data_IF_309325542547
#
_entry.id   IF_309325542547
#
_cell.length_a   1.000
_cell.length_b   1.000
_cell.length_c   1.000
_cell.angle_alpha   90.00
_cell.angle_beta   90.00
_cell.angle_gamma   90.00
#
_symmetry.space_group_name_H-M   'P 1'
#
loop_
_entity.id
_entity.type
_entity.pdbx_description
1 polymer ?
#
# COMPACT_ATOMS: atom_id res chain seq x y z
N UNK A 1 4.60 10.05 -19.24
CA UNK A 1 4.67 11.24 -18.25
C UNK A 1 6.39 11.43 -18.06
N UNK A 2 6.26 12.70 -17.55
CA UNK A 2 7.60 13.23 -17.23
C UNK A 2 7.78 13.08 -15.91
N UNK A 3 9.25 12.30 -15.92
CA UNK A 3 9.80 11.93 -14.56
C UNK A 3 11.00 12.73 -14.04
N UNK A 4 11.29 14.04 -14.66
CA UNK A 4 12.07 14.84 -14.61
C UNK A 4 11.65 15.88 -13.89
N UNK A 5 10.62 16.17 -14.11
CA UNK A 5 10.02 17.30 -13.81
C UNK A 5 10.08 17.16 -11.86
N UNK A 6 9.31 15.84 -11.99
CA UNK A 6 9.02 14.98 -10.91
C UNK A 6 10.37 15.24 -9.98
N UNK A 7 11.21 14.41 -10.49
CA UNK A 7 12.81 14.61 -9.62
C UNK A 7 13.10 16.00 -9.07
N UNK A 8 13.07 16.84 -10.31
CA UNK A 8 13.66 18.28 -10.10
C UNK A 8 12.31 18.47 -9.10
N UNK A 9 11.23 18.63 -9.07
CA UNK A 9 10.33 19.11 -7.49
C UNK A 9 10.87 18.41 -6.32
N UNK A 10 11.49 17.26 -6.39
CA UNK A 10 11.59 16.93 -5.29
C UNK A 10 12.95 17.34 -4.42
N UNK A 11 14.21 17.70 -5.68
CA UNK A 11 15.20 18.28 -4.84
C UNK A 11 15.07 19.55 -3.97
N UNK A 12 13.72 20.06 -3.99
CA UNK A 12 13.78 21.10 -2.81
C UNK A 12 13.22 20.59 -1.88
N UNK A 13 12.56 19.01 -1.59
CA UNK A 13 11.63 19.04 -0.72
C UNK A 13 12.44 18.00 0.30
N UNK A 14 11.29 17.56 1.41
CA UNK A 14 12.57 16.72 2.71
C UNK A 14 12.50 15.55 2.51
N UNK A 15 12.05 15.09 0.66
CA UNK A 15 12.19 13.53 0.83
C UNK A 15 13.28 13.32 -0.30
N UNK A 16 14.32 11.99 0.82
CA UNK A 16 15.08 11.40 -0.39
C UNK A 16 14.74 10.73 -1.53
N UNK A 17 14.94 11.20 -2.58
CA UNK A 17 14.42 10.39 -3.50
C UNK A 17 15.73 10.34 -5.05
N UNK A 18 15.48 9.01 -5.38
CA UNK A 18 16.75 9.25 -6.14
C UNK A 18 16.03 8.38 -7.48
N UNK A 19 16.67 8.60 -9.14
CA UNK A 19 16.26 7.49 -9.64
C UNK A 19 17.13 6.47 -9.59
N UNK A 20 16.37 5.34 -9.65
CA UNK A 20 16.76 4.16 -9.79
C UNK A 20 16.26 3.42 -11.00
N UNK A 21 16.81 1.71 -10.78
CA UNK A 21 16.52 0.69 -11.91
C UNK A 21 16.29 -0.70 -11.18
N UNK A 22 15.12 -1.52 -11.27
CA UNK A 22 15.20 -2.59 -10.80
C UNK A 22 14.03 -3.43 -12.32
N UNK A 23 14.69 -4.57 -12.49
CA UNK A 23 14.26 -5.45 -13.36
C UNK A 23 14.32 -5.04 -14.86
N UNK A 24 15.13 -4.20 -15.36
CA UNK A 24 15.44 -3.31 -16.64
C UNK A 24 14.40 -2.38 -16.72
N UNK A 25 13.70 -1.82 -15.67
CA UNK A 25 12.43 -0.78 -15.38
C UNK A 25 12.97 0.43 -14.79
N UNK A 26 12.73 1.20 -15.08
CA UNK A 26 12.76 2.77 -14.35
C UNK A 26 12.13 3.19 -13.66
N UNK A 27 12.42 3.33 -12.15
CA UNK A 27 12.35 3.19 -10.78
C UNK A 27 12.10 4.40 -10.02
N UNK A 28 11.71 5.24 -9.37
CA UNK A 28 11.42 5.83 -8.28
C UNK A 28 12.09 5.68 -6.97
N UNK A 29 13.00 5.93 -6.42
CA UNK A 29 12.93 5.17 -4.83
C UNK A 29 13.11 6.35 -4.09
N UNK A 30 12.48 6.21 -3.06
CA UNK A 30 11.94 6.92 -1.69
C UNK A 30 12.70 6.33 -0.67
N UNK A 31 13.60 7.11 0.28
CA UNK A 31 14.45 6.85 1.72
C UNK A 31 13.75 7.51 2.57
N UNK A 32 13.43 6.21 3.21
CA UNK A 32 12.72 7.04 4.69
C UNK A 32 13.51 6.23 5.55
N UNK A 33 13.16 6.62 6.88
CA UNK A 33 13.49 6.56 8.22
C UNK A 33 12.60 6.47 8.98
N UNK A 34 12.49 5.43 9.97
CA UNK A 34 11.25 4.62 10.72
C UNK A 34 11.94 3.95 11.43
N UNK A 35 11.26 4.09 13.14
CA UNK A 35 12.03 3.99 14.25
C UNK A 35 13.54 3.46 13.91
N UNK A 36 14.75 4.07 13.30
CA UNK A 36 15.94 3.77 13.24
C UNK A 36 16.33 3.28 12.08
N UNK A 37 14.91 2.43 11.39
CA UNK A 37 15.48 1.69 10.25
C UNK A 37 15.23 2.45 8.89
N UNK A 38 16.34 2.19 7.80
CA UNK A 38 16.10 2.70 6.95
C UNK A 38 14.88 2.03 6.03
N UNK A 39 14.20 2.39 5.39
CA UNK A 39 13.12 1.89 4.43
C UNK A 39 13.53 2.08 3.00
N UNK A 40 13.52 1.21 2.40
CA UNK A 40 13.55 1.92 0.64
C UNK A 40 11.74 1.44 -0.03
N UNK A 41 10.70 2.55 -0.80
CA UNK A 41 9.92 2.47 -1.29
C UNK A 41 10.22 2.65 -2.46
N UNK A 42 9.83 2.22 -3.43
CA UNK A 42 10.37 2.07 -5.00
C UNK A 42 8.70 2.29 -5.62
N UNK A 43 8.75 3.40 -6.46
CA UNK A 43 8.05 3.24 -7.28
C UNK A 43 7.91 3.09 -9.50
N UNK A 44 7.54 1.86 -9.44
CA UNK A 44 7.85 1.40 -10.72
C UNK A 44 7.34 2.96 -12.04
N UNK A 45 8.43 3.06 -12.82
CA UNK A 45 7.77 4.37 -13.95
C UNK A 45 6.81 3.70 -15.24
N UNK A 46 5.61 4.70 -15.14
CA UNK A 46 4.41 4.08 -15.62
C UNK A 46 4.77 5.21 -16.79
N UNK A 47 3.64 5.14 -17.59
CA UNK A 47 3.44 6.15 -18.70
C UNK A 47 2.51 7.20 -18.37
N UNK A 48 1.16 6.75 -17.87
CA UNK A 48 1.08 7.60 -17.41
C UNK A 48 0.01 6.97 -15.95
N UNK A 49 -0.64 7.74 -15.06
CA UNK A 49 -1.13 8.00 -13.42
C UNK A 49 -2.37 7.46 -13.79
N UNK A 50 -3.15 6.55 -13.53
CA UNK A 50 -4.53 5.64 -13.48
C UNK A 50 -5.00 6.57 -11.76
N UNK A 51 -4.25 6.68 -11.40
CA UNK A 51 -4.39 6.50 -9.51
C UNK A 51 -3.04 7.54 -8.77
N UNK A 52 -3.56 7.56 -7.58
CA UNK A 52 -2.11 7.65 -6.92
C UNK A 52 -0.96 7.13 -7.12
N UNK A 53 0.33 7.43 -7.06
CA UNK A 53 1.24 6.69 -7.88
C UNK A 53 1.68 5.42 -6.55
N UNK A 54 2.20 4.01 -7.48
CA UNK A 54 1.93 2.79 -5.94
C UNK A 54 3.22 3.17 -5.47
N UNK A 55 3.81 2.69 -4.23
CA UNK A 55 4.91 2.29 -3.95
C UNK A 55 5.15 1.03 -3.56
N UNK A 56 6.48 0.17 -3.38
CA UNK A 56 6.45 -0.90 -3.24
C UNK A 56 7.71 -0.72 -1.81
N UNK A 57 7.39 -1.81 -0.75
CA UNK A 57 8.57 -1.89 -0.43
C UNK A 57 9.60 -2.92 -0.02
N UNK A 58 10.50 -2.18 -0.66
CA UNK A 58 11.72 -3.71 -1.17
C UNK A 58 12.74 -4.03 0.10
N UNK A 59 12.70 -4.89 0.40
CA UNK A 59 13.24 -6.13 1.33
C UNK A 59 12.52 -6.11 2.21
N UNK A 60 11.25 -5.77 3.02
CA UNK A 60 10.70 -6.10 4.19
C UNK A 60 10.73 -7.30 4.89
N UNK A 61 11.69 -8.12 4.49
CA UNK A 61 11.93 -9.39 5.61
C UNK A 61 12.01 -8.76 6.64
N UNK A 62 13.15 -8.37 7.22
CA UNK A 62 13.19 -7.39 8.16
C UNK A 62 12.10 -7.42 9.21
N UNK A 63 10.97 -6.95 8.92
CA UNK A 63 9.92 -6.31 9.36
C UNK A 63 8.97 -7.26 10.03
N UNK A 64 9.23 -8.01 9.61
CA UNK A 64 8.45 -9.14 9.58
C UNK A 64 6.80 -9.08 8.90
N UNK A 65 5.18 -9.64 9.70
CA UNK A 65 4.12 -9.39 8.63
C UNK A 65 3.93 -8.05 9.11
N UNK A 66 3.58 -7.49 8.08
CA UNK A 66 3.33 -5.73 8.30
C UNK A 66 1.28 -5.89 7.71
N UNK A 67 0.22 -5.51 8.52
CA UNK A 67 -1.12 -5.07 7.65
C UNK A 67 -0.73 -4.58 6.69
N UNK A 68 -1.45 -4.38 5.13
CA UNK A 68 -1.79 -3.91 4.18
C UNK A 68 -0.57 -3.95 3.41
N UNK A 69 0.52 -4.75 3.42
CA UNK A 69 2.11 -5.46 2.92
C UNK A 69 1.64 -6.53 2.73
N UNK A 70 1.56 -7.14 1.25
CA UNK A 70 0.99 -8.13 0.56
C UNK A 70 1.95 -7.98 -0.34
N UNK A 71 1.90 -9.22 -0.93
CA UNK A 71 3.05 -9.91 -2.11
C UNK A 71 2.58 -9.24 -3.33
N UNK A 72 3.72 -8.69 -4.11
CA UNK A 72 3.59 -8.18 -5.57
C UNK A 72 4.13 -9.47 -6.14
N UNK A 73 3.98 -8.96 -7.72
CA UNK A 73 4.48 -9.83 -8.96
C UNK A 73 6.06 -9.29 -8.80
N UNK A 74 6.55 -8.30 -8.12
CA UNK A 74 8.10 -8.32 -8.57
C UNK A 74 8.60 -9.20 -7.21
N UNK A 75 10.18 -9.86 -7.69
CA UNK A 75 10.60 -10.69 -6.35
C UNK A 75 11.46 -9.22 -5.45
N UNK A 76 11.15 -9.93 -4.26
CA UNK A 76 12.09 -8.81 -3.18
C UNK A 76 11.13 -7.59 -2.62
N UNK A 77 10.01 -7.49 -3.73
CA UNK A 77 9.30 -6.11 -3.56
C UNK A 77 7.85 -6.81 -2.86
N UNK A 78 7.30 -6.05 -2.03
CA UNK A 78 5.91 -5.86 -1.07
C UNK A 78 5.19 -4.75 -2.01
N UNK A 79 3.93 -4.89 -2.37
CA UNK A 79 3.12 -4.02 -2.90
C UNK A 79 2.29 -3.50 -1.14
N UNK A 80 2.65 -2.55 -0.95
CA UNK A 80 1.51 -1.09 0.06
C UNK A 80 0.36 -0.96 -0.74
N UNK A 81 -0.78 -1.25 0.18
CA UNK A 81 -2.03 -0.63 0.10
C UNK A 81 -2.83 0.20 1.26
N UNK A 82 -2.19 1.66 0.31
CA UNK A 82 -2.91 2.31 1.11
C UNK A 82 -4.21 2.69 0.75
N UNK A 83 -4.74 2.72 1.34
CA UNK A 83 -6.60 2.68 1.21
C UNK A 83 -7.24 3.61 0.10
N UNK A 84 -8.09 3.27 -0.94
CA UNK A 84 -8.14 4.09 -1.35
C UNK A 84 -9.56 5.18 -1.05
N UNK A 85 -10.15 5.13 -0.10
CA UNK A 85 -11.13 5.43 0.35
C UNK A 85 -11.21 6.80 0.14
N UNK A 86 -10.38 7.38 0.01
CA UNK A 86 -9.98 8.90 -0.24
C UNK A 86 -9.93 8.98 -1.89
N UNK A 87 -11.18 9.00 -2.65
CA UNK A 87 -11.10 9.12 -4.15
C UNK A 87 -10.32 10.32 -4.54
N UNK A 88 -9.11 10.51 -4.53
CA UNK A 88 -8.45 11.36 -4.21
C UNK A 88 -8.47 11.81 -6.32
N UNK A 89 -8.93 13.08 -6.38
CA UNK A 89 -8.90 13.58 -7.86
C UNK A 89 -7.91 13.95 -8.00
N UNK A 90 -6.35 13.17 -8.91
CA UNK A 90 -5.55 13.01 -9.11
C UNK A 90 -5.24 14.57 -10.49
N UNK A 91 -4.79 15.44 -9.99
CA UNK A 91 -4.69 16.59 -10.80
C UNK A 91 -3.55 16.29 -11.69
N UNK A 92 -4.06 15.86 -13.08
CA UNK A 92 -2.48 15.25 -13.94
C UNK A 92 -2.51 16.87 -14.31
N UNK A 93 -2.33 17.64 -14.40
CA UNK A 93 -1.29 18.51 -14.87
C UNK A 93 -0.27 19.38 -13.52
N UNK A 94 -0.18 18.68 -12.36
CA UNK A 94 0.84 18.66 -11.25
C UNK A 94 0.99 17.19 -11.13
N UNK A 95 1.59 15.99 -11.51
CA UNK A 95 1.79 14.61 -10.82
C UNK A 95 2.75 14.63 -9.87
N UNK A 96 3.99 15.80 -9.27
CA UNK A 96 4.20 15.49 -8.22
C UNK A 96 4.02 15.72 -7.32
N UNK A 97 2.91 16.48 -7.78
CA UNK A 97 1.82 16.72 -5.85
C UNK A 97 1.30 14.96 -5.60
N UNK A 98 0.99 14.55 -6.70
CA UNK A 98 0.17 13.50 -6.20
C UNK A 98 1.12 12.22 -6.15
N UNK A 99 2.64 12.47 -6.19
CA UNK A 99 3.79 11.65 -5.46
C UNK A 99 3.85 12.12 -4.30
N UNK A 100 4.40 13.21 -4.11
CA UNK A 100 4.04 13.66 -2.70
C UNK A 100 3.19 13.28 -1.74
N UNK A 101 2.14 13.40 -2.25
CA UNK A 101 0.92 12.96 -1.31
C UNK A 101 0.75 11.36 -1.31
N UNK A 102 0.97 10.75 -1.99
CA UNK A 102 1.60 9.03 -2.03
C UNK A 102 2.56 9.01 -1.43
N UNK A 103 3.76 9.49 -1.23
CA UNK A 103 4.41 9.28 -0.40
C UNK A 103 4.11 9.55 1.08
N UNK A 104 3.79 10.11 1.36
CA UNK A 104 3.18 10.79 2.87
C UNK A 104 2.20 9.94 3.25
N UNK A 105 0.96 9.82 2.65
CA UNK A 105 0.38 8.27 3.07
C UNK A 105 1.09 6.87 3.66
N UNK A 106 2.02 6.59 2.61
CA UNK A 106 2.72 5.81 2.77
C UNK A 106 3.43 5.29 3.56
N UNK A 107 4.51 6.98 4.24
CA UNK A 107 4.87 6.81 5.69
C UNK A 107 3.83 6.60 6.14
N UNK A 108 2.80 7.40 6.95
CA UNK A 108 1.61 7.14 7.83
C UNK A 108 1.33 6.28 8.25
N UNK A 109 1.15 5.16 6.53
CA UNK A 109 0.66 4.02 6.99
C UNK A 109 1.46 3.03 7.70
N UNK A 110 2.97 2.83 7.11
CA UNK A 110 3.92 2.13 7.60
C UNK A 110 4.27 2.51 9.56
N UNK A 111 4.02 4.12 9.50
CA UNK A 111 5.00 4.11 11.04
C UNK A 111 4.38 3.78 11.60
N UNK A 112 2.95 3.44 12.25
CA UNK A 112 2.40 2.88 13.20
C UNK A 112 2.27 1.46 13.22
N UNK A 113 2.16 0.84 11.69
CA UNK A 113 2.30 -0.92 11.64
C UNK A 113 3.89 -1.04 12.17
N UNK A 114 5.04 -0.45 11.82
CA UNK A 114 6.14 -0.84 12.65
C UNK A 114 6.52 -0.16 14.03
N UNK A 115 6.22 0.48 14.30
CA UNK A 115 6.11 1.16 15.66
C UNK A 115 5.47 0.26 16.70
N UNK A 116 4.14 0.25 16.23
CA UNK A 116 3.10 -0.48 17.72
C UNK A 116 2.33 -1.74 17.01
N UNK A 117 3.58 -2.91 17.56
CA UNK A 117 3.13 -3.89 17.33
C UNK A 117 1.33 -4.75 17.45
N UNK A 118 0.48 -3.88 18.38
CA UNK A 118 -0.51 -3.84 19.07
C UNK A 118 -1.46 -3.54 17.75
N UNK A 119 -0.92 -2.66 17.11
CA UNK A 119 -1.32 -1.74 16.18
C UNK A 119 -1.78 -2.28 15.01
N UNK A 120 -0.66 -3.25 14.88
CA UNK A 120 -0.08 -4.08 13.15
C UNK A 120 -1.28 -5.30 13.79
N UNK A 121 -0.98 -6.02 14.83
CA UNK A 121 -2.13 -7.15 15.12
C UNK A 121 -3.77 -6.50 14.91
N UNK A 122 -3.91 -5.44 15.33
CA UNK A 122 -5.05 -5.26 15.15
C UNK A 122 -5.57 -5.34 13.46
N UNK A 123 -4.64 -4.39 13.07
CA UNK A 123 -5.20 -3.88 11.30
C UNK A 123 -4.98 -5.48 10.96
N UNK A 124 -3.85 -6.31 10.75
CA UNK A 124 -4.00 -7.88 10.47
C UNK A 124 -5.13 -8.43 10.51
N UNK A 125 -5.81 -8.33 11.79
CA UNK A 125 -6.98 -8.95 12.08
C UNK A 125 -8.32 -8.26 11.18
N UNK A 126 -8.09 -7.11 10.82
CA UNK A 126 -9.09 -6.34 10.31
C UNK A 126 -9.36 -6.56 8.87
N UNK A 127 -7.86 -6.80 8.51
CA UNK A 127 -7.85 -7.31 6.91
C UNK A 127 -8.08 -8.35 6.57
N UNK A 128 -7.96 -9.52 7.56
CA UNK A 128 -8.60 -10.73 7.64
C UNK A 128 -9.68 -10.80 7.80
N UNK A 129 -10.24 -10.32 8.78
CA UNK A 129 -11.53 -10.18 8.83
C UNK A 129 -12.38 -9.55 7.65
N UNK A 130 -11.90 -9.00 6.85
CA UNK A 130 -12.66 -8.56 5.59
C UNK A 130 -12.10 -9.10 4.22
N UNK A 131 -11.37 -10.06 3.79
CA UNK A 131 -10.93 -10.91 3.25
C UNK A 131 -11.92 -12.25 3.45
N UNK A 132 -11.54 -12.45 4.49
CA UNK A 132 -12.65 -13.96 4.89
C UNK A 132 -13.89 -13.60 4.44
N UNK A 133 -14.61 -12.58 4.84
CA UNK A 133 -15.98 -12.14 4.74
C UNK A 133 -16.13 -12.18 3.35
N UNK A 134 -15.22 -11.60 2.45
CA UNK A 134 -15.63 -11.38 0.62
C UNK A 134 -15.39 -12.86 0.04
N UNK A 135 -14.33 -13.59 0.80
CA UNK A 135 -14.42 -14.82 0.40
C UNK A 135 -15.80 -15.97 1.05
N UNK A 136 -16.33 -15.78 1.96
CA UNK A 136 -17.11 -16.91 2.16
C UNK A 136 -18.78 -16.01 2.51
N UNK A 137 -19.08 -14.74 1.73
CA UNK A 137 -20.04 -14.52 1.13
C UNK A 137 -20.89 -15.49 0.55
N UNK A 138 -20.41 -16.43 -0.72
CA UNK A 138 -20.95 -17.35 -1.29
C UNK A 138 -21.56 -18.70 -0.29
N UNK A 139 -20.74 -18.96 0.46
CA UNK A 139 -21.26 -19.92 1.45
C UNK A 139 -21.83 -19.80 2.45
N UNK A 140 -22.32 -17.77 2.53
CA UNK A 140 -23.50 -17.61 3.98
C UNK A 140 -24.59 -17.55 2.94
N UNK A 141 -24.69 -17.32 1.78
CA UNK A 141 -26.01 -17.07 0.79
C UNK A 141 -26.82 -18.39 -0.31
N UNK A 142 -25.45 -19.37 0.39
CA UNK A 142 -26.17 -20.77 -0.17
C UNK A 142 -26.43 -21.79 1.36
N UNK A 143 -26.40 -20.66 2.34
CA UNK A 143 -26.77 -22.05 3.40
C UNK A 143 -28.19 -22.01 3.11
N UNK A 144 -28.85 -23.65 3.73
CA UNK A 144 -30.28 -24.07 4.07
C UNK A 144 -30.66 -22.79 4.67
N UNK A 145 -31.90 -22.17 4.51
CA UNK A 145 -32.81 -21.60 5.96
C UNK A 145 -32.87 -22.92 6.39
N UNK A 146 -32.70 -22.98 7.58
CA UNK A 146 -33.21 -24.02 8.56
C UNK A 146 -34.15 -23.38 9.16
N UNK A 147 -35.39 -23.83 8.25
CA UNK A 147 -36.98 -23.76 9.09
C UNK A 147 -36.96 -23.86 10.04
N UNK A 148 -37.35 -22.86 11.07
CA UNK A 148 -37.83 -23.38 12.37
C UNK A 148 -38.66 -24.33 12.56
N UNK A 149 -38.21 -25.21 13.72
CA UNK A 149 -38.48 -26.24 14.02
C UNK A 149 -39.92 -25.96 14.91
N UNK A 150 -41.27 -26.21 14.49
CA UNK A 150 -42.55 -25.86 15.08
C UNK A 150 -42.71 -27.07 15.74
N UNK A 151 -42.07 -27.33 17.21
CA UNK A 151 -42.52 -28.30 18.07
C UNK A 151 -44.08 -28.41 18.78
N UNK A 152 -44.93 -29.14 17.31
CA UNK A 152 -46.12 -29.02 18.21
C UNK A 152 -46.19 -30.17 18.90
N UNK A 153 -46.55 -30.40 20.23
CA UNK A 153 -47.12 -31.25 21.10
C UNK A 153 -48.47 -31.84 20.77
#
# INVERSE_FOLDING_TARGET
MDYSSIFEYFLDSDFDIQPSSHFDLDTLSVYVRIEGRMLTLVHFCVNELRSLPQFYLKNSTSLGVLAHVINSDYEGFKYICVNQLDSVSVNFERPELAFEESIKRHIELLTPLIKDTEFNKIELLREFKTNWNINTKSLRNNSPKTDPVTDSV
#
